data_IF_479793555145
#
_entry.id   IF_479793555145
#
_cell.length_a   1.000
_cell.length_b   1.000
_cell.length_c   1.000
_cell.angle_alpha   90.00
_cell.angle_beta   90.00
_cell.angle_gamma   90.00
#
_symmetry.space_group_name_H-M   'P 1'
#
loop_
_entity.id
_entity.type
_entity.pdbx_description
1 polymer ?
#
# COMPACT_ATOMS: atom_id res chain seq x y z
N UNK A 1 28.33 -24.82 14.89
CA UNK A 1 27.74 -24.25 13.90
C UNK A 1 28.03 -22.15 14.25
N UNK A 2 28.88 -21.96 13.73
CA UNK A 2 30.04 -20.85 13.57
C UNK A 2 29.01 -19.60 13.34
N UNK A 3 28.19 -19.05 14.11
CA UNK A 3 27.69 -17.86 13.58
C UNK A 3 28.37 -16.71 12.98
N UNK A 4 28.20 -16.55 11.80
CA UNK A 4 29.13 -15.29 10.89
C UNK A 4 28.12 -14.13 11.02
N UNK A 5 28.96 -12.68 11.56
CA UNK A 5 28.09 -11.17 11.74
C UNK A 5 28.62 -10.70 10.30
N UNK A 6 27.64 -10.75 9.27
CA UNK A 6 27.67 -10.55 8.14
C UNK A 6 28.23 -9.35 7.90
N UNK A 7 27.67 -8.04 9.36
CA UNK A 7 27.98 -6.68 9.23
C UNK A 7 29.47 -5.72 9.27
N UNK A 8 30.57 -7.13 9.14
CA UNK A 8 31.68 -6.87 9.47
C UNK A 8 33.14 -7.50 8.44
N UNK A 9 32.19 -8.03 7.42
CA UNK A 9 32.81 -9.14 6.29
C UNK A 9 33.31 -8.21 5.35
N UNK A 10 34.84 -7.72 4.99
CA UNK A 10 35.47 -7.16 4.35
C UNK A 10 35.12 -8.04 2.99
N UNK A 11 35.23 -7.51 1.82
CA UNK A 11 35.03 -8.06 0.38
C UNK A 11 36.14 -8.86 -0.39
N UNK A 12 36.80 -8.68 0.50
CA UNK A 12 37.90 -9.64 0.12
C UNK A 12 37.78 -11.17 0.67
N UNK A 13 37.51 -11.07 1.80
CA UNK A 13 37.03 -12.21 2.72
C UNK A 13 35.61 -12.82 2.44
N UNK A 14 34.50 -11.99 2.00
CA UNK A 14 33.27 -12.71 1.21
C UNK A 14 33.82 -12.95 0.02
N UNK A 15 34.57 -12.76 -1.08
CA UNK A 15 35.26 -13.73 -2.27
C UNK A 15 35.87 -14.71 -1.92
N UNK A 16 36.58 -15.03 -0.67
CA UNK A 16 37.33 -15.87 -0.15
C UNK A 16 36.15 -16.87 0.48
N UNK A 17 35.19 -16.61 1.38
CA UNK A 17 34.18 -17.35 1.42
C UNK A 17 32.97 -18.02 0.38
N UNK A 18 32.75 -17.45 -0.51
CA UNK A 18 32.25 -17.81 -1.30
C UNK A 18 32.32 -18.70 -2.61
N UNK A 19 33.90 -18.29 -2.77
CA UNK A 19 35.22 -19.72 -3.29
C UNK A 19 35.44 -20.93 -2.44
N UNK A 20 34.91 -20.82 -1.68
CA UNK A 20 35.43 -22.03 -0.02
C UNK A 20 34.30 -22.65 -0.21
N UNK A 21 32.81 -21.99 -0.02
CA UNK A 21 31.63 -22.62 0.28
C UNK A 21 31.26 -23.50 -1.28
N UNK A 22 31.25 -22.98 -2.61
CA UNK A 22 30.76 -22.91 -4.24
C UNK A 22 31.68 -23.35 -4.95
N UNK A 23 33.27 -23.35 -4.58
CA UNK A 23 34.50 -24.06 -5.90
C UNK A 23 34.63 -22.73 -6.30
N UNK A 24 33.79 -21.91 -6.76
CA UNK A 24 33.92 -21.39 -7.97
C UNK A 24 34.24 -19.65 -7.46
N UNK A 25 34.63 -19.00 -8.48
CA UNK A 25 34.99 -17.50 -7.97
C UNK A 25 33.84 -16.32 -8.94
N UNK A 26 33.62 -15.44 -7.97
CA UNK A 26 32.69 -14.77 -8.20
C UNK A 26 32.73 -13.79 -9.50
N UNK A 27 32.03 -13.84 -10.47
CA UNK A 27 32.25 -13.22 -12.46
C UNK A 27 32.17 -11.90 -11.51
N UNK A 28 32.89 -11.18 -12.75
CA UNK A 28 32.76 -9.68 -12.91
C UNK A 28 31.50 -8.90 -12.86
N UNK A 29 30.94 -8.17 -11.80
CA UNK A 29 29.54 -7.30 -12.04
C UNK A 29 28.36 -8.07 -11.69
N UNK A 30 28.58 -9.53 -11.14
CA UNK A 30 27.39 -10.13 -11.31
C UNK A 30 26.29 -9.74 -10.05
N UNK A 31 26.80 -8.86 -8.92
CA UNK A 31 25.91 -7.70 -8.05
C UNK A 31 25.75 -6.62 -8.30
N UNK A 32 25.96 -6.20 -9.56
CA UNK A 32 25.54 -5.02 -10.43
C UNK A 32 24.30 -4.55 -10.32
N UNK A 33 24.03 -5.20 -11.02
CA UNK A 33 21.88 -4.74 -11.57
C UNK A 33 21.48 -5.33 -10.36
N UNK A 34 21.22 -5.93 -9.78
CA UNK A 34 20.82 -6.11 -8.31
C UNK A 34 20.79 -4.78 -7.47
N UNK A 35 22.78 -4.71 -7.21
CA UNK A 35 22.33 -3.68 -6.28
C UNK A 35 22.01 -2.06 -6.82
N UNK A 36 21.87 -2.01 -8.03
CA UNK A 36 21.19 -0.71 -8.17
C UNK A 36 19.75 -0.77 -8.45
N UNK A 37 19.34 -1.77 -8.94
CA UNK A 37 18.07 -2.21 -8.77
C UNK A 37 17.39 -1.59 -7.19
N UNK A 38 17.79 -2.48 -6.29
CA UNK A 38 17.93 -2.15 -4.68
C UNK A 38 17.50 -0.76 -4.13
N UNK A 39 19.17 -0.09 -4.51
CA UNK A 39 19.29 1.36 -4.72
C UNK A 39 18.25 2.05 -5.18
N UNK A 40 17.64 2.05 -5.90
CA UNK A 40 16.66 2.67 -6.74
C UNK A 40 15.11 2.37 -6.22
N UNK A 41 15.06 1.17 -6.01
CA UNK A 41 13.80 1.14 -4.99
C UNK A 41 13.69 1.78 -3.25
N UNK A 42 15.01 1.48 -2.96
CA UNK A 42 14.63 2.37 -1.66
C UNK A 42 14.69 4.00 -1.62
N UNK A 43 15.31 4.58 -3.00
CA UNK A 43 15.47 5.72 -2.91
C UNK A 43 13.98 6.25 -3.13
N UNK A 44 13.29 5.50 -4.10
CA UNK A 44 11.66 5.64 -4.23
C UNK A 44 10.95 5.73 -3.28
N UNK A 45 11.44 4.40 -2.24
CA UNK A 45 10.06 4.51 -0.73
C UNK A 45 10.83 5.68 0.05
N UNK A 46 11.86 6.25 0.13
CA UNK A 46 11.96 7.71 1.37
C UNK A 46 11.04 8.22 0.49
N UNK A 47 10.30 8.56 -0.30
CA UNK A 47 9.87 9.93 -1.10
C UNK A 47 8.35 9.74 -1.04
N UNK A 48 7.76 8.63 -0.71
CA UNK A 48 5.86 8.30 -0.31
C UNK A 48 5.97 8.02 0.81
N UNK A 49 6.46 9.16 1.89
CA UNK A 49 5.40 9.28 3.13
C UNK A 49 4.40 9.83 3.15
N UNK A 50 3.36 8.99 3.50
CA UNK A 50 2.04 9.53 3.29
C UNK A 50 1.84 11.03 3.75
N UNK A 51 0.78 11.71 3.12
CA UNK A 51 0.89 12.54 4.09
C UNK A 51 -0.04 12.99 5.08
N UNK A 52 -0.15 12.39 6.46
CA UNK A 52 -0.94 12.56 7.19
C UNK A 52 -1.03 14.29 7.48
N UNK A 53 -2.26 14.63 7.09
CA UNK A 53 -2.52 15.80 7.21
C UNK A 53 -2.85 16.18 8.67
N UNK A 54 -1.63 16.59 9.44
CA UNK A 54 -2.21 17.47 10.83
C UNK A 54 -2.72 18.65 10.55
N UNK A 55 -3.68 18.96 11.08
CA UNK A 55 -3.72 20.45 11.20
C UNK A 55 -3.09 21.22 11.91
N UNK A 56 -2.28 22.11 11.40
CA UNK A 56 -1.30 23.26 11.81
C UNK A 56 -2.00 23.29 13.52
N UNK A 57 -1.19 23.39 14.58
CA UNK A 57 -2.03 23.77 16.34
C UNK A 57 -2.17 25.39 16.19
N UNK A 58 -2.02 25.87 15.51
CA UNK A 58 -2.44 27.63 15.48
C UNK A 58 -4.16 27.77 14.80
N UNK A 59 -4.29 26.63 14.10
CA UNK A 59 -6.13 26.86 13.58
C UNK A 59 -6.94 25.91 15.07
N UNK A 60 -6.05 25.15 16.10
CA UNK A 60 -7.12 24.77 16.90
C UNK A 60 -7.67 25.57 18.07
N UNK A 61 -7.28 26.52 18.06
CA UNK A 61 -8.16 27.85 19.22
C UNK A 61 -9.19 28.29 17.71
N UNK A 62 -9.06 28.60 16.89
CA UNK A 62 -9.66 29.42 16.02
C UNK A 62 -11.51 28.31 15.70
N UNK A 63 -10.99 27.15 15.63
CA UNK A 63 -12.00 26.33 15.11
C UNK A 63 -12.48 25.68 16.53
N UNK A 64 -11.92 25.45 17.81
CA UNK A 64 -13.04 25.89 19.20
C UNK A 64 -13.69 27.05 19.18
N UNK A 65 -13.39 28.05 18.89
CA UNK A 65 -14.17 29.48 19.31
C UNK A 65 -15.30 29.21 18.46
N UNK A 66 -15.22 28.73 17.02
CA UNK A 66 -16.25 28.60 16.23
C UNK A 66 -17.36 27.81 16.45
N UNK A 67 -16.72 26.36 17.36
CA UNK A 67 -17.66 25.55 17.68
C UNK A 67 -18.70 26.21 18.85
N UNK A 68 -17.85 26.63 19.30
CA UNK A 68 -19.03 27.71 20.81
C UNK A 68 -19.68 28.73 20.11
N UNK A 69 -19.15 29.55 19.23
CA UNK A 69 -20.02 30.43 18.73
C UNK A 69 -21.42 29.58 17.79
N UNK A 70 -21.09 28.44 17.27
CA UNK A 70 -22.28 27.91 16.68
C UNK A 70 -23.27 27.17 17.51
N UNK A 71 -22.77 26.76 18.59
CA UNK A 71 -23.46 26.39 19.92
C UNK A 71 -24.68 27.00 20.10
N UNK A 72 -23.82 28.43 20.62
CA UNK A 72 -24.34 29.15 21.29
C UNK A 72 -25.49 30.46 20.02
N UNK A 73 -25.47 30.32 18.63
CA UNK A 73 -26.26 30.80 18.19
C UNK A 73 -27.33 29.50 17.55
N UNK A 74 -26.70 28.24 17.62
CA UNK A 74 -27.73 27.58 17.76
C UNK A 74 -28.82 27.46 18.89
N UNK A 75 -28.60 27.71 20.30
CA UNK A 75 -29.53 28.26 21.37
C UNK A 75 -30.43 29.20 21.38
N UNK A 76 -30.07 30.29 20.90
CA UNK A 76 -30.76 31.61 20.09
C UNK A 76 -31.61 31.46 19.55
N UNK A 77 -31.10 30.47 18.45
CA UNK A 77 -32.16 30.48 17.22
C UNK A 77 -33.24 29.42 18.17
N UNK A 78 -33.12 28.36 18.57
CA UNK A 78 -34.32 27.65 19.34
C UNK A 78 -35.18 28.72 20.43
N UNK A 79 -34.43 29.22 21.17
CA UNK A 79 -35.08 30.28 21.87
C UNK A 79 -36.11 31.77 21.22
N UNK A 80 -35.94 32.31 20.40
CA UNK A 80 -36.51 32.98 19.65
C UNK A 80 -37.87 32.04 18.71
N UNK A 81 -37.50 30.96 18.24
CA UNK A 81 -38.34 30.28 17.86
C UNK A 81 -39.76 30.20 18.67
N UNK A 82 -39.50 29.75 20.21
CA UNK A 82 -40.43 29.61 21.07
C UNK A 82 -41.05 31.04 21.88
N UNK A 83 -40.59 32.24 21.46
CA UNK A 83 -41.48 33.42 21.85
C UNK A 83 -41.70 33.99 20.53
N UNK A 84 -42.03 33.33 19.34
CA UNK A 84 -42.74 34.07 18.42
C UNK A 84 -43.83 33.12 17.51
N UNK A 85 -44.26 31.88 18.21
CA UNK A 85 -45.29 31.06 17.70
C UNK A 85 -46.21 31.07 17.99
N UNK A 86 -47.43 31.07 17.58
CA UNK A 86 -48.82 31.18 17.57
C UNK A 86 -48.41 30.31 16.21
N UNK A 87 -47.47 28.83 16.09
CA UNK A 87 -48.06 27.73 15.21
C UNK A 87 -48.43 26.76 15.99
N UNK A 88 -49.36 26.35 14.86
CA UNK A 88 -50.60 24.97 15.46
C UNK A 88 -49.57 24.18 16.11
N UNK A 89 -49.91 23.31 16.79
CA UNK A 89 -49.43 22.61 18.11
C UNK A 89 -48.65 21.17 16.88
N UNK A 90 -49.63 20.97 16.32
CA UNK A 90 -49.11 20.16 14.78
C UNK A 90 -48.61 20.40 14.04
N UNK A 91 -48.02 21.26 13.79
CA UNK A 91 -46.44 21.33 12.84
C UNK A 91 -45.34 21.31 13.78
N UNK A 92 -45.32 21.42 15.21
CA UNK A 92 -43.99 21.24 15.74
C UNK A 92 -43.75 19.77 16.18
N UNK A 93 -44.80 18.86 16.88
CA UNK A 93 -45.52 17.83 17.01
C UNK A 93 -44.51 16.90 15.28
N UNK A 94 -44.93 17.21 13.72
CA UNK A 94 -44.68 16.55 12.83
C UNK A 94 -43.07 16.83 12.64
N UNK A 95 -42.10 18.09 13.26
CA UNK A 95 -40.75 18.04 13.58
C UNK A 95 -40.32 17.33 14.63
N UNK A 96 -41.07 16.95 15.82
CA UNK A 96 -40.18 16.33 16.70
C UNK A 96 -40.52 15.07 16.34
N UNK A 97 -41.53 14.47 15.66
CA UNK A 97 -41.70 13.09 14.98
C UNK A 97 -40.85 12.39 13.90
N UNK A 98 -40.11 13.28 13.37
CA UNK A 98 -38.85 12.82 12.73
C UNK A 98 -38.16 12.41 13.41
N UNK A 99 -37.92 11.25 13.75
CA UNK A 99 -36.63 10.45 15.18
C UNK A 99 -35.37 11.22 14.09
N UNK A 100 -34.89 11.86 15.13
CA UNK A 100 -33.70 12.26 15.26
C UNK A 100 -32.73 11.32 15.45
N UNK A 101 -33.40 10.11 15.91
CA UNK A 101 -32.57 9.00 16.34
C UNK A 101 -32.03 7.97 14.88
N UNK A 102 -33.11 8.32 13.82
CA UNK A 102 -33.06 7.64 12.65
C UNK A 102 -32.36 7.84 11.73
N UNK A 103 -31.64 9.39 11.38
CA UNK A 103 -31.24 10.16 11.38
C UNK A 103 -29.45 9.74 11.35
N UNK A 104 -29.14 9.79 12.79
CA UNK A 104 -28.20 9.10 13.26
C UNK A 104 -27.89 7.56 13.18
N UNK A 105 -28.76 7.07 12.99
CA UNK A 105 -28.56 5.83 12.99
C UNK A 105 -28.19 4.95 11.60
N UNK A 106 -28.96 5.85 10.66
CA UNK A 106 -28.80 5.37 8.99
C UNK A 106 -27.55 6.10 8.88
N UNK A 107 -26.77 7.19 9.67
CA UNK A 107 -25.37 7.49 9.33
C UNK A 107 -24.59 6.80 9.67
N UNK A 108 -24.81 5.53 10.52
CA UNK A 108 -23.73 4.55 10.96
C UNK A 108 -23.95 3.51 10.38
N UNK A 109 -24.99 2.85 9.68
CA UNK A 109 -25.13 1.68 8.97
C UNK A 109 -25.18 2.29 7.51
N UNK A 110 -24.35 1.70 6.30
CA UNK A 110 -24.53 1.66 5.38
C UNK A 110 -25.14 0.53 4.63
N UNK A 111 -26.04 1.10 3.52
CA UNK A 111 -27.22 0.19 3.12
C UNK A 111 -26.58 -1.25 2.30
N UNK A 112 -26.78 -2.84 3.05
CA UNK A 112 -25.97 -3.87 2.38
C UNK A 112 -25.81 -3.50 0.83
N UNK A 113 -27.06 -3.16 -0.12
CA UNK A 113 -26.76 -2.77 -1.30
C UNK A 113 -25.48 -1.98 -1.47
N UNK A 114 -25.35 -0.75 -1.10
CA UNK A 114 -24.19 -0.43 -1.36
C UNK A 114 -22.96 -1.07 -0.66
N UNK A 115 -23.10 -1.52 0.11
CA UNK A 115 -22.32 -2.36 0.49
C UNK A 115 -21.80 -3.47 -0.09
N UNK A 116 -22.93 -4.10 -1.06
CA UNK A 116 -22.52 -5.11 -1.57
C UNK A 116 -21.24 -4.90 -3.17
N UNK A 117 -22.25 -3.59 -3.55
CA UNK A 117 -21.67 -3.06 -4.95
C UNK A 117 -20.06 -2.48 -4.55
N UNK A 118 -19.83 -1.87 -3.45
CA UNK A 118 -18.70 -1.78 -2.95
C UNK A 118 -17.65 -2.89 -2.97
N UNK A 119 -18.22 -3.66 -2.36
CA UNK A 119 -17.51 -5.71 -2.25
C UNK A 119 -17.17 -5.80 -3.93
N UNK A 120 -18.13 -5.72 -4.49
CA UNK A 120 -17.84 -6.15 -6.12
C UNK A 120 -17.47 -5.84 -6.71
N UNK A 121 -17.27 -4.16 -6.59
CA UNK A 121 -16.07 -3.73 -7.36
C UNK A 121 -15.26 -3.23 -7.01
N UNK A 122 -14.58 -4.06 -5.77
CA UNK A 122 -13.47 -4.31 -4.70
C UNK A 122 -12.63 -5.30 -5.45
N UNK A 123 -13.74 -6.50 -5.26
CA UNK A 123 -13.57 -8.06 -5.64
C UNK A 123 -12.57 -7.82 -7.32
N UNK A 124 -13.51 -7.29 -8.19
CA UNK A 124 -13.39 -7.29 -9.19
C UNK A 124 -11.73 -6.84 -9.69
N UNK A 125 -12.07 -5.50 -9.45
CA UNK A 125 -10.72 -4.38 -9.55
C UNK A 125 -9.22 -4.77 -8.96
N UNK A 126 -9.49 -5.23 -7.05
CA UNK A 126 -8.69 -5.53 -6.49
C UNK A 126 -7.99 -7.27 -6.22
N UNK A 127 -8.90 -8.08 -6.74
CA UNK A 127 -8.76 -9.22 -6.55
C UNK A 127 -8.57 -10.08 -7.96
N UNK A 128 -9.82 -9.71 -8.98
CA UNK A 128 -9.53 -10.65 -10.04
C UNK A 128 -8.23 -9.89 -10.66
N UNK A 129 -7.95 -8.20 -10.95
CA UNK A 129 -7.02 -8.05 -11.65
C UNK A 129 -5.85 -7.61 -11.26
N UNK A 130 -5.45 -7.91 -9.80
CA UNK A 130 -4.11 -8.04 -9.43
C UNK A 130 -3.88 -9.54 -9.44
N UNK A 131 -4.57 -10.01 -9.95
CA UNK A 131 -4.30 -12.13 -9.38
C UNK A 131 -3.75 -12.50 -11.30
N UNK A 132 -4.81 -11.71 -12.28
CA UNK A 132 -4.38 -11.26 -13.55
C UNK A 132 -3.02 -10.63 -13.58
N UNK A 133 -2.65 -9.55 -13.15
CA UNK A 133 -1.36 -9.27 -13.40
C UNK A 133 0.16 -10.12 -12.27
N UNK A 134 -0.13 -10.43 -11.36
CA UNK A 134 0.49 -11.60 -10.65
C UNK A 134 0.71 -12.57 -11.37
N UNK A 135 -0.21 -13.48 -12.38
CA UNK A 135 -0.18 -14.31 -13.05
C UNK A 135 1.04 -13.95 -14.19
N UNK A 136 0.45 -12.85 -14.93
CA UNK A 136 0.83 -12.05 -15.96
C UNK A 136 2.38 -12.21 -15.73
N UNK A 137 2.66 -11.69 -14.32
CA UNK A 137 4.42 -11.44 -14.07
C UNK A 137 4.98 -12.72 -13.73
N UNK A 138 4.12 -13.88 -13.25
CA UNK A 138 4.99 -15.21 -12.79
C UNK A 138 4.90 -15.90 -14.10
N UNK A 139 4.25 -15.58 -15.05
CA UNK A 139 4.72 -16.83 -16.65
C UNK A 139 5.83 -15.74 -17.34
N UNK A 140 5.66 -14.39 -16.93
CA UNK A 140 7.26 -13.78 -17.81
C UNK A 140 8.68 -14.27 -17.00
N UNK A 141 8.62 -14.25 -15.17
CA UNK A 141 9.65 -14.67 -14.52
C UNK A 141 9.46 -16.25 -15.09
N UNK A 142 9.04 -17.08 -15.39
CA UNK A 142 9.06 -18.78 -15.66
C UNK A 142 9.78 -18.64 -16.90
N UNK A 143 9.32 -18.18 -18.12
CA UNK A 143 9.72 -18.41 -19.28
C UNK A 143 11.15 -17.66 -19.45
N UNK A 144 11.10 -16.80 -19.09
CA UNK A 144 12.64 -16.09 -19.02
C UNK A 144 13.36 -16.75 -18.12
N UNK A 145 13.42 -17.04 -17.40
CA UNK A 145 13.77 -18.52 -16.37
C UNK A 145 14.19 -19.79 -17.66
N UNK A 146 13.43 -20.45 -18.13
CA UNK A 146 13.66 -21.40 -19.17
C UNK A 146 14.59 -20.73 -20.53
N UNK A 147 14.34 -19.88 -20.67
CA UNK A 147 15.26 -19.12 -22.09
C UNK A 147 16.90 -18.79 -21.56
N UNK A 148 16.43 -18.25 -20.23
CA UNK A 148 18.27 -17.90 -19.10
C UNK A 148 18.61 -19.82 -19.27
N UNK A 149 18.16 -20.85 -19.03
CA UNK A 149 18.77 -21.79 -18.36
C UNK A 149 19.18 -22.79 -20.25
N UNK A 150 18.32 -22.20 -20.82
CA UNK A 150 18.51 -23.22 -22.29
C UNK A 150 19.65 -22.55 -22.98
N UNK A 151 19.92 -20.87 -22.30
CA UNK A 151 21.17 -20.70 -23.33
C UNK A 151 22.86 -20.81 -22.26
N UNK A 152 22.53 -20.86 -20.92
CA UNK A 152 23.21 -21.67 -20.32
C UNK A 152 23.71 -23.21 -20.86
N UNK A 153 22.82 -23.69 -21.15
CA UNK A 153 22.87 -25.18 -21.56
C UNK A 153 23.64 -25.27 -23.05
N UNK A 154 22.72 -24.29 -23.71
CA UNK A 154 23.84 -23.83 -25.14
C UNK A 154 25.24 -23.48 -24.96
N UNK A 155 25.68 -22.65 -24.25
CA UNK A 155 26.78 -21.93 -23.94
C UNK A 155 27.46 -22.99 -23.20
N UNK A 156 27.37 -24.43 -22.19
CA UNK A 156 27.68 -25.19 -21.87
C UNK A 156 27.80 -26.53 -22.88
N UNK A 157 27.36 -26.30 -23.99
CA UNK A 157 27.19 -27.57 -24.69
C UNK A 157 28.53 -27.19 -25.75
N UNK A 158 27.95 -26.44 -25.93
CA UNK A 158 28.96 -25.50 -27.32
C UNK A 158 30.95 -25.07 -26.62
N UNK A 159 30.80 -24.92 -24.83
CA UNK A 159 32.19 -24.60 -24.93
C UNK A 159 32.97 -25.99 -24.47
N UNK A 160 32.08 -26.96 -23.86
CA UNK A 160 32.53 -28.52 -23.44
C UNK A 160 33.21 -29.45 -24.46
N UNK A 161 31.81 -29.34 -25.75
CA UNK A 161 31.70 -29.84 -26.64
C UNK A 161 32.72 -29.98 -27.90
N UNK A 162 33.10 -28.70 -28.07
CA UNK A 162 34.24 -28.34 -29.19
C UNK A 162 34.96 -29.23 -28.42
N UNK A 163 35.68 -28.29 -27.02
CA UNK A 163 36.75 -28.61 -26.45
C UNK A 163 37.58 -30.14 -25.94
N UNK A 164 36.11 -31.27 -26.44
CA UNK A 164 36.75 -32.63 -25.90
C UNK A 164 36.68 -33.35 -27.15
N UNK A 165 35.76 -32.71 -28.56
CA UNK A 165 36.31 -33.18 -29.53
C UNK A 165 37.53 -32.72 -30.46
N UNK A 166 37.61 -31.45 -30.49
CA UNK A 166 39.15 -30.52 -31.24
C UNK A 166 40.71 -31.38 -30.55
N UNK A 167 40.47 -32.54 -29.70
CA UNK A 167 41.94 -32.91 -28.68
C UNK A 167 41.76 -34.53 -29.09
#
# INVERSE_FOLDING_TARGET
>A
MKKFNLHKINKEELTKLHKNDLGMDIPKDYFKTSKSKIMEKVTISEKEKPRVFYLRPSFGYLMAASIIILIALSIVFKYNIKTKNNLNPADVENLANANDEDILINSLFVSDDDMSNFLDTYLVNNVVENVEVMEKEFDNIFLNSIIESDALIDIYIDDNFVENIIL
#
